data_IF_235849607667
#
_entry.id   IF_235849607667
#
_cell.length_a   1.000
_cell.length_b   1.000
_cell.length_c   1.000
_cell.angle_alpha   90.00
_cell.angle_beta   90.00
_cell.angle_gamma   90.00
#
_symmetry.space_group_name_H-M   'P 1'
#
loop_
_entity.id
_entity.type
_entity.pdbx_description
1 polymer ?
#
# COMPACT_ATOMS: atom_id res chain seq x y z
N UNK A 1 -73.86 -15.22 -8.49
CA UNK A 1 -73.22 -16.26 -8.60
C UNK A 1 -74.44 -17.38 -9.08
N UNK A 2 -74.37 -17.54 -9.95
CA UNK A 2 -75.35 -18.79 -10.69
C UNK A 2 -74.40 -20.06 -10.21
N UNK A 3 -75.03 -21.34 -8.61
CA UNK A 3 -74.33 -22.54 -8.59
C UNK A 3 -74.33 -23.28 -9.44
N UNK A 4 -73.49 -23.56 -10.18
CA UNK A 4 -72.63 -25.04 -10.92
C UNK A 4 -73.03 -25.77 -10.26
N UNK A 5 -74.19 -26.62 -10.32
CA UNK A 5 -74.77 -28.49 -9.48
C UNK A 5 -72.97 -28.92 -10.25
N UNK A 6 -72.42 -29.41 -9.53
CA UNK A 6 -71.20 -30.50 -9.84
C UNK A 6 -71.08 -32.15 -9.99
N UNK A 7 -70.82 -32.55 -10.92
CA UNK A 7 -71.27 -33.94 -11.08
C UNK A 7 -71.18 -35.20 -9.68
N UNK A 8 -70.45 -34.73 -9.02
CA UNK A 8 -70.55 -34.85 -7.25
C UNK A 8 -71.79 -34.35 -6.44
N UNK A 9 -72.55 -33.66 -6.55
CA UNK A 9 -74.09 -33.47 -6.09
C UNK A 9 -75.01 -34.00 -7.10
N UNK A 10 -74.71 -34.47 -7.70
CA UNK A 10 -75.71 -35.43 -8.44
C UNK A 10 -75.71 -36.81 -8.46
N UNK A 11 -74.30 -37.60 -7.88
CA UNK A 11 -73.95 -38.64 -7.47
C UNK A 11 -74.71 -38.82 -6.16
N UNK A 12 -74.31 -37.60 -5.10
CA UNK A 12 -75.09 -37.63 -3.99
C UNK A 12 -76.26 -37.85 -3.78
N UNK A 13 -77.39 -36.93 -4.55
CA UNK A 13 -78.37 -37.01 -4.60
C UNK A 13 -79.17 -38.13 -5.06
N UNK A 14 -78.23 -38.76 -6.25
CA UNK A 14 -78.92 -40.07 -6.69
C UNK A 14 -78.81 -40.91 -5.34
N UNK A 15 -77.93 -40.97 -4.65
CA UNK A 15 -77.37 -41.96 -3.57
C UNK A 15 -78.54 -41.39 -2.35
N UNK A 16 -78.97 -40.75 -2.44
CA UNK A 16 -79.99 -39.83 -1.13
C UNK A 16 -81.62 -40.57 -1.55
N UNK A 17 -81.62 -40.80 -2.54
CA UNK A 17 -82.90 -41.24 -3.51
C UNK A 17 -83.23 -42.60 -2.92
N UNK A 18 -81.37 -43.03 -3.60
CA UNK A 18 -81.87 -45.22 -3.05
C UNK A 18 -82.03 -44.95 -1.75
N UNK A 19 -81.02 -44.57 -0.55
CA UNK A 19 -81.37 -44.63 0.44
C UNK A 19 -83.20 -44.60 1.25
N UNK A 20 -83.44 -42.98 0.31
CA UNK A 20 -84.77 -43.22 1.05
C UNK A 20 -85.60 -44.15 0.60
N UNK A 21 -85.51 -45.23 -0.81
CA UNK A 21 -86.45 -45.84 -1.07
C UNK A 21 -85.92 -47.00 -0.17
N UNK A 22 -84.72 -47.80 0.21
CA UNK A 22 -84.46 -48.66 0.63
C UNK A 22 -84.87 -48.78 1.75
N UNK A 23 -85.13 -47.46 3.02
CA UNK A 23 -85.13 -47.41 4.51
C UNK A 23 -86.74 -47.14 4.16
N UNK A 24 -87.70 -46.78 3.43
CA UNK A 24 -89.28 -47.15 3.25
C UNK A 24 -89.47 -48.48 3.02
N UNK A 25 -89.01 -49.02 2.16
CA UNK A 25 -89.04 -50.57 1.95
C UNK A 25 -88.57 -51.58 3.50
N UNK A 26 -87.72 -51.09 4.12
CA UNK A 26 -87.55 -51.86 5.38
C UNK A 26 -88.39 -51.68 6.23
N UNK A 27 -88.98 -49.39 6.20
CA UNK A 27 -90.04 -49.46 7.44
C UNK A 27 -91.37 -50.47 7.22
N UNK A 28 -91.67 -51.04 5.78
CA UNK A 28 -92.92 -51.36 5.53
C UNK A 28 -92.73 -52.99 5.86
N UNK A 29 -91.60 -53.63 5.79
CA UNK A 29 -91.33 -54.78 6.49
C UNK A 29 -91.35 -55.20 7.52
N UNK A 30 -90.53 -54.12 8.47
CA UNK A 30 -90.54 -54.53 9.86
C UNK A 30 -91.62 -53.48 10.26
N UNK A 31 -93.20 -53.26 9.73
CA UNK A 31 -94.70 -53.30 9.97
C UNK A 31 -95.08 -54.50 9.53
N UNK A 32 -94.62 -54.92 8.67
CA UNK A 32 -95.53 -56.29 8.32
C UNK A 32 -95.19 -57.62 9.09
N UNK A 33 -93.56 -57.44 9.51
CA UNK A 33 -92.86 -58.25 10.34
C UNK A 33 -93.63 -58.23 12.45
N UNK A 34 -93.78 -57.27 12.86
CA UNK A 34 -94.38 -56.64 13.75
C UNK A 34 -95.97 -56.98 14.07
N UNK A 35 -96.87 -56.34 12.63
CA UNK A 35 -98.06 -57.21 12.64
C UNK A 35 -98.37 -58.58 12.61
N UNK A 36 -97.72 -59.34 12.00
CA UNK A 36 -97.37 -60.88 11.90
C UNK A 36 -96.77 -61.61 13.48
N UNK A 37 -95.79 -61.13 14.14
CA UNK A 37 -95.39 -61.47 15.22
C UNK A 37 -96.36 -60.84 16.52
N UNK A 38 -97.15 -59.87 16.49
CA UNK A 38 -98.12 -59.53 17.29
C UNK A 38 -99.26 -60.21 17.66
N UNK A 39 -100.21 -61.40 15.52
CA UNK A 39 -100.53 -62.04 15.45
C UNK A 39 -101.00 -63.34 16.10
N UNK A 40 -99.45 -63.54 15.59
CA UNK A 40 -98.76 -65.16 16.50
C UNK A 40 -98.76 -65.18 18.17
N UNK A 41 -98.56 -64.08 18.35
CA UNK A 41 -98.26 -64.13 19.74
C UNK A 41 -99.77 -64.01 20.20
N UNK A 42 -100.79 -63.31 20.06
CA UNK A 42 -101.96 -62.74 20.06
C UNK A 42 -102.90 -64.46 20.35
N UNK A 43 -102.81 -64.86 18.85
CA UNK A 43 -103.06 -66.73 18.47
C UNK A 43 -102.98 -67.77 19.73
N UNK A 44 -101.35 -67.63 20.01
CA UNK A 44 -100.97 -68.52 21.15
C UNK A 44 -101.86 -68.47 22.28
N UNK A 45 -101.95 -67.42 22.87
CA UNK A 45 -102.43 -66.43 24.20
C UNK A 45 -103.68 -67.25 24.09
N UNK A 46 -104.68 -67.08 23.22
CA UNK A 46 -106.15 -67.05 22.80
C UNK A 46 -105.87 -68.74 22.69
N UNK A 47 -105.50 -69.66 22.28
CA UNK A 47 -105.53 -71.10 23.14
C UNK A 47 -105.29 -71.29 24.12
N UNK A 48 -104.22 -70.59 25.17
CA UNK A 48 -104.22 -70.90 26.59
C UNK A 48 -105.22 -70.84 27.47
N UNK A 49 -105.94 -69.86 26.86
CA UNK A 49 -107.08 -68.95 27.91
C UNK A 49 -108.14 -69.27 27.66
N UNK A 50 -108.71 -69.95 26.72
CA UNK A 50 -110.21 -70.74 26.25
C UNK A 50 -111.08 -69.38 26.69
N UNK A 51 -111.33 -68.66 26.32
CA UNK A 51 -112.23 -66.98 26.38
C UNK A 51 -112.48 -66.08 25.17
N UNK A 52 -113.75 -66.38 24.63
CA UNK A 52 -113.89 -65.47 23.27
C UNK A 52 -113.68 -64.08 23.61
N UNK A 53 -112.11 -63.98 22.39
CA UNK A 53 -111.39 -62.66 22.20
C UNK A 53 -111.94 -61.89 21.93
N UNK A 54 -112.23 -60.38 21.93
CA UNK A 54 -112.97 -59.61 21.50
C UNK A 54 -112.06 -58.80 20.54
N UNK A 55 -112.25 -59.45 19.25
CA UNK A 55 -110.91 -58.77 18.27
C UNK A 55 -110.95 -57.05 18.30
N UNK A 56 -112.19 -56.60 18.32
CA UNK A 56 -112.68 -54.92 17.84
C UNK A 56 -111.30 -54.37 19.77
N UNK A 57 -111.10 -54.72 20.57
CA UNK A 57 -110.21 -54.15 21.80
C UNK A 57 -108.97 -54.03 21.26
N UNK A 58 -108.56 -55.29 20.51
CA UNK A 58 -107.02 -55.56 20.10
C UNK A 58 -106.82 -54.43 18.97
N UNK A 59 -108.08 -54.31 18.15
CA UNK A 59 -107.90 -53.49 17.31
C UNK A 59 -107.69 -51.97 17.58
N UNK A 60 -108.54 -51.54 18.65
CA UNK A 60 -108.24 -50.36 19.35
C UNK A 60 -106.66 -49.77 19.69
N UNK A 61 -106.49 -51.48 20.92
CA UNK A 61 -105.31 -50.95 21.31
C UNK A 61 -104.29 -50.48 20.33
N UNK A 62 -103.74 -51.60 19.12
CA UNK A 62 -102.72 -51.67 18.53
C UNK A 62 -102.45 -50.63 17.33
N UNK A 63 -104.27 -49.85 17.35
CA UNK A 63 -104.44 -48.59 16.90
C UNK A 63 -103.49 -47.21 17.87
N UNK A 64 -103.83 -47.82 18.92
CA UNK A 64 -103.46 -46.54 19.81
C UNK A 64 -102.22 -46.33 19.82
N UNK A 65 -101.12 -47.44 20.11
CA UNK A 65 -99.83 -48.01 20.11
C UNK A 65 -99.18 -47.53 18.66
N UNK A 66 -99.90 -47.78 17.55
CA UNK A 66 -99.35 -46.96 16.28
C UNK A 66 -99.53 -45.87 16.37
N UNK A 67 -100.67 -44.81 16.38
CA UNK A 67 -100.63 -43.54 16.94
C UNK A 67 -99.45 -42.94 17.91
N UNK A 68 -99.31 -43.70 18.73
CA UNK A 68 -97.64 -43.53 20.10
C UNK A 68 -96.70 -43.23 19.20
N UNK A 69 -96.21 -44.02 18.44
CA UNK A 69 -95.23 -44.31 17.56
C UNK A 69 -94.95 -43.62 16.88
N UNK A 70 -96.15 -43.20 15.99
CA UNK A 70 -96.49 -42.17 15.22
C UNK A 70 -95.82 -40.83 15.40
N UNK A 71 -96.28 -40.54 16.82
CA UNK A 71 -96.19 -39.61 17.86
C UNK A 71 -94.55 -39.14 18.12
N UNK A 72 -94.02 -40.64 18.86
CA UNK A 72 -92.54 -40.51 19.23
C UNK A 72 -91.86 -40.51 17.93
N UNK A 73 -92.33 -40.92 16.48
CA UNK A 73 -90.81 -40.75 15.56
C UNK A 73 -91.29 -39.30 14.87
N UNK A 74 -92.46 -38.63 14.81
CA UNK A 74 -92.90 -37.16 14.71
C UNK A 74 -91.34 -36.12 15.68
N UNK A 75 -91.51 -36.73 16.93
CA UNK A 75 -90.78 -35.60 17.96
C UNK A 75 -89.47 -35.97 17.67
N UNK A 76 -89.05 -37.13 17.23
CA UNK A 76 -87.52 -37.58 17.10
C UNK A 76 -87.07 -36.58 15.43
N UNK A 77 -88.21 -36.70 14.66
CA UNK A 77 -87.80 -36.20 13.83
C UNK A 77 -87.59 -34.67 13.74
N UNK A 78 -87.95 -34.29 14.16
CA UNK A 78 -87.92 -32.79 15.20
C UNK A 78 -86.42 -32.72 15.46
N UNK A 79 -86.70 -33.48 16.52
CA UNK A 79 -84.67 -33.35 16.82
C UNK A 79 -83.64 -33.50 16.17
N UNK A 80 -84.15 -34.83 14.93
CA UNK A 80 -82.79 -34.60 14.36
C UNK A 80 -82.73 -33.40 13.05
N UNK A 81 -84.13 -32.59 12.89
CA UNK A 81 -84.25 -32.04 12.36
C UNK A 81 -83.12 -30.87 12.62
N UNK A 82 -83.37 -30.51 14.43
CA UNK A 82 -82.86 -29.14 14.81
C UNK A 82 -80.92 -29.95 15.25
N UNK A 83 -80.79 -30.85 15.30
CA UNK A 83 -79.51 -31.28 15.55
C UNK A 83 -78.68 -31.30 13.80
N UNK A 84 -79.51 -31.73 13.01
CA UNK A 84 -79.05 -31.30 11.57
C UNK A 84 -78.80 -30.06 10.93
N UNK A 85 -79.67 -29.13 11.64
CA UNK A 85 -79.17 -27.67 11.14
C UNK A 85 -78.27 -27.17 11.94
N UNK A 86 -78.42 -27.18 13.64
CA UNK A 86 -77.43 -26.90 14.10
C UNK A 86 -75.66 -27.38 13.59
N UNK A 87 -76.04 -28.64 13.11
CA UNK A 87 -74.08 -29.25 12.71
C UNK A 87 -73.57 -28.83 11.16
N UNK A 88 -74.80 -28.13 10.73
CA UNK A 88 -74.65 -27.28 9.63
C UNK A 88 -74.17 -26.22 9.97
N UNK A 89 -74.40 -25.49 10.75
CA UNK A 89 -74.23 -24.16 11.00
C UNK A 89 -72.71 -23.85 11.53
N UNK A 90 -72.62 -25.16 12.55
CA UNK A 90 -71.13 -25.35 13.27
C UNK A 90 -69.89 -25.61 12.30
N UNK A 91 -70.56 -26.36 11.24
CA UNK A 91 -69.87 -26.70 9.86
C UNK A 91 -69.55 -25.49 9.40
N UNK A 92 -70.16 -24.70 9.09
CA UNK A 92 -70.09 -23.34 8.27
C UNK A 92 -69.27 -22.21 9.13
N UNK A 93 -69.17 -22.20 10.45
CA UNK A 93 -68.93 -21.40 11.06
C UNK A 93 -66.92 -22.09 11.49
N UNK A 94 -66.95 -22.85 11.21
CA UNK A 94 -65.71 -23.94 11.77
C UNK A 94 -64.79 -23.25 9.96
N UNK A 95 -65.39 -23.57 9.00
CA UNK A 95 -65.41 -23.03 7.57
C UNK A 95 -64.83 -21.84 7.66
N UNK A 96 -65.46 -21.07 8.35
CA UNK A 96 -64.83 -19.47 8.34
C UNK A 96 -64.22 -19.11 9.04
N UNK A 97 -64.33 -19.97 10.04
CA UNK A 97 -62.44 -19.47 11.18
C UNK A 97 -61.48 -20.14 10.31
N UNK A 98 -61.76 -20.93 9.60
CA UNK A 98 -60.36 -21.43 8.85
C UNK A 98 -59.83 -20.88 7.80
N UNK A 99 -60.55 -20.08 6.80
CA UNK A 99 -60.17 -19.16 6.12
C UNK A 99 -59.72 -18.06 6.69
N UNK A 100 -60.27 -17.57 7.86
CA UNK A 100 -59.42 -16.38 8.42
C UNK A 100 -57.97 -16.65 8.97
N UNK A 101 -57.75 -17.77 9.57
CA UNK A 101 -56.47 -18.54 10.03
C UNK A 101 -55.77 -18.49 8.63
N UNK A 102 -55.67 -19.16 7.76
CA UNK A 102 -54.79 -19.58 6.45
C UNK A 102 -54.53 -17.82 6.04
N UNK A 103 -55.64 -16.37 6.57
CA UNK A 103 -55.34 -15.00 6.11
C UNK A 103 -54.13 -14.73 6.93
N UNK A 104 -54.30 -14.73 8.07
CA UNK A 104 -54.07 -14.45 9.43
C UNK A 104 -52.41 -15.15 8.93
N UNK A 105 -51.87 -16.69 8.72
CA UNK A 105 -50.54 -17.21 8.34
C UNK A 105 -49.91 -16.38 7.35
N UNK A 106 -51.04 -16.08 6.27
CA UNK A 106 -50.16 -15.46 5.18
C UNK A 106 -49.98 -14.04 5.38
N UNK A 107 -50.25 -13.31 6.05
CA UNK A 107 -49.89 -12.20 6.62
C UNK A 107 -48.70 -12.18 7.59
N UNK A 108 -48.94 -13.13 8.48
CA UNK A 108 -47.64 -13.43 9.29
C UNK A 108 -46.52 -13.61 8.11
N UNK A 109 -46.22 -14.83 7.71
CA UNK A 109 -44.75 -15.07 6.79
C UNK A 109 -44.72 -13.52 6.04
N UNK A 110 -45.51 -12.79 5.51
CA UNK A 110 -45.19 -11.62 5.12
C UNK A 110 -44.18 -10.84 5.54
N UNK A 111 -44.93 -10.79 6.97
CA UNK A 111 -44.44 -9.98 8.34
C UNK A 111 -43.20 -10.26 8.50
N UNK A 112 -42.66 -11.43 8.48
CA UNK A 112 -41.68 -12.19 8.58
C UNK A 112 -40.30 -12.13 7.48
N UNK A 113 -41.18 -12.18 6.16
CA UNK A 113 -39.92 -11.71 4.93
C UNK A 113 -39.96 -10.38 5.24
N UNK A 114 -40.34 -8.91 5.61
CA UNK A 114 -40.37 -8.01 5.58
C UNK A 114 -39.27 -7.79 6.73
N UNK A 115 -39.50 -8.28 7.77
CA UNK A 115 -38.60 -8.34 9.14
C UNK A 115 -36.94 -8.29 8.47
N UNK A 116 -36.65 -9.75 7.83
CA UNK A 116 -35.89 -9.81 7.47
C UNK A 116 -34.87 -8.93 6.36
N UNK A 117 -36.09 -8.11 5.90
CA UNK A 117 -35.27 -6.91 4.81
C UNK A 117 -34.69 -6.20 5.69
N UNK A 118 -35.68 -5.54 6.06
CA UNK A 118 -35.47 -4.26 7.47
C UNK A 118 -33.87 -4.73 8.14
N UNK A 119 -33.65 -5.85 8.71
CA UNK A 119 -32.52 -6.23 9.21
C UNK A 119 -31.37 -6.23 8.01
N UNK A 120 -31.58 -6.92 6.98
CA UNK A 120 -30.78 -6.30 6.21
C UNK A 120 -30.47 -5.13 5.27
N UNK A 121 -31.14 -4.29 5.29
CA UNK A 121 -30.84 -2.90 5.30
C UNK A 121 -30.22 -2.15 6.55
N UNK A 122 -30.83 -2.46 7.39
CA UNK A 122 -29.75 -1.97 8.99
C UNK A 122 -28.23 -2.08 8.65
N UNK A 123 -28.19 -3.56 8.20
CA UNK A 123 -26.77 -4.18 8.16
C UNK A 123 -26.11 -3.24 7.23
N UNK A 124 -26.65 -3.15 6.18
CA UNK A 124 -26.05 -2.34 4.50
C UNK A 124 -26.03 -1.15 5.28
N UNK A 125 -26.87 -0.14 5.54
CA UNK A 125 -26.31 1.13 6.06
C UNK A 125 -25.45 1.21 6.99
N UNK A 126 -25.46 0.37 8.30
CA UNK A 126 -24.18 0.63 9.24
C UNK A 126 -22.86 0.41 8.06
N UNK A 127 -22.39 -0.80 7.37
CA UNK A 127 -21.65 -0.57 6.42
C UNK A 127 -21.49 0.09 5.91
N UNK A 128 -22.20 1.16 5.36
CA UNK A 128 -22.09 2.06 4.21
C UNK A 128 -21.57 3.19 5.11
N UNK A 129 -21.87 3.22 6.08
CA UNK A 129 -21.46 4.67 7.19
C UNK A 129 -20.01 3.81 7.78
N UNK A 130 -19.51 2.89 7.86
CA UNK A 130 -18.56 2.60 8.24
C UNK A 130 -17.11 2.91 7.11
N UNK A 131 -17.63 2.46 5.95
CA UNK A 131 -17.10 2.15 4.68
C UNK A 131 -16.61 4.41 4.60
N UNK A 132 -17.60 5.18 4.71
CA UNK A 132 -17.27 6.83 4.01
C UNK A 132 -16.41 7.32 5.35
N UNK A 133 -16.38 6.17 6.83
CA UNK A 133 -15.79 7.15 7.37
C UNK A 133 -13.92 6.76 7.38
N UNK A 134 -13.88 5.39 6.95
CA UNK A 134 -12.87 4.77 6.42
C UNK A 134 -12.19 5.40 5.45
N UNK A 135 -12.74 5.59 4.40
CA UNK A 135 -12.65 6.53 2.99
C UNK A 135 -12.12 8.09 3.48
N UNK A 136 -12.64 8.85 4.49
CA UNK A 136 -12.52 10.12 4.95
C UNK A 136 -11.16 10.27 5.62
N UNK A 137 -10.73 8.93 6.65
CA UNK A 137 -9.64 8.80 7.20
C UNK A 137 -8.02 8.77 6.55
N UNK A 138 -8.72 7.62 5.34
CA UNK A 138 -7.70 7.45 4.42
C UNK A 138 -7.44 8.68 3.39
N UNK A 139 -8.46 9.66 2.99
CA UNK A 139 -7.89 10.93 2.70
C UNK A 139 -7.41 11.93 2.81
N UNK A 140 -7.62 11.74 4.56
CA UNK A 140 -6.56 12.65 4.96
C UNK A 140 -5.23 12.07 5.25
N UNK A 141 -5.11 10.48 5.67
CA UNK A 141 -3.62 10.25 5.60
C UNK A 141 -2.95 10.33 4.23
N UNK A 142 -3.61 10.06 3.01
CA UNK A 142 -2.99 10.63 1.56
C UNK A 142 -2.66 12.08 1.60
N UNK A 143 -3.35 12.83 2.10
CA UNK A 143 -3.33 14.23 2.46
C UNK A 143 -2.31 14.84 3.01
N UNK A 144 -1.94 14.15 4.39
CA UNK A 144 -0.65 14.19 5.46
C UNK A 144 0.53 13.83 4.35
N UNK A 145 0.83 12.67 3.82
CA UNK A 145 1.58 11.94 3.12
C UNK A 145 2.34 12.89 2.21
N UNK A 146 1.18 13.76 1.67
CA UNK A 146 1.81 14.77 0.45
C UNK A 146 2.65 15.75 1.13
N UNK A 147 1.64 16.15 1.82
CA UNK A 147 2.58 17.37 2.65
C UNK A 147 4.01 17.05 3.36
N UNK A 148 3.89 15.61 4.00
CA UNK A 148 5.02 15.18 4.07
C UNK A 148 6.49 15.00 3.12
N UNK A 149 6.14 14.83 1.92
CA UNK A 149 6.85 14.59 0.86
C UNK A 149 7.25 15.82 0.47
N UNK A 150 6.56 16.95 0.40
CA UNK A 150 7.14 18.68 0.17
C UNK A 150 8.00 18.87 1.26
N UNK A 151 7.75 18.51 2.65
CA UNK A 151 8.61 19.02 3.57
C UNK A 151 9.88 18.22 3.06
N UNK A 152 10.03 16.74 3.05
CA UNK A 152 10.90 15.91 2.91
C UNK A 152 11.94 16.99 1.18
N UNK A 153 11.17 17.07 0.56
CA UNK A 153 11.78 17.76 -0.63
C UNK A 153 12.71 18.93 -0.36
N UNK A 154 11.87 19.79 0.33
CA UNK A 154 12.14 21.07 1.15
C UNK A 154 13.63 21.14 1.78
N UNK A 155 13.48 19.96 2.59
CA UNK A 155 14.80 19.90 2.96
C UNK A 155 15.89 19.65 2.62
N UNK A 156 15.55 18.00 1.75
CA UNK A 156 16.91 18.12 0.90
C UNK A 156 17.19 18.44 -0.27
N UNK A 157 16.27 19.79 -0.67
CA UNK A 157 16.53 20.75 -1.27
C UNK A 157 17.78 21.68 -0.32
N UNK A 158 17.03 22.14 1.02
CA UNK A 158 18.43 23.10 1.99
C UNK A 158 19.57 22.03 2.02
N UNK A 159 19.55 20.95 2.56
CA UNK A 159 20.51 20.56 2.75
C UNK A 159 21.97 20.39 1.76
N UNK A 160 21.31 19.95 0.43
CA UNK A 160 21.74 20.11 -0.87
C UNK A 160 22.55 21.77 -0.69
N UNK A 161 21.80 22.70 -0.56
CA UNK A 161 22.49 24.06 -0.63
C UNK A 161 23.80 24.33 0.40
N UNK A 162 23.41 23.83 1.70
CA UNK A 162 24.34 24.00 2.51
C UNK A 162 25.65 22.89 2.46
N UNK A 163 25.25 21.62 1.96
CA UNK A 163 26.62 20.96 1.59
C UNK A 163 27.05 21.56 0.01
N UNK A 164 26.12 22.05 -0.73
CA UNK A 164 27.25 23.09 -1.95
C UNK A 164 27.95 24.09 -1.36
N UNK A 165 27.35 24.99 -0.32
CA UNK A 165 28.05 26.28 0.05
C UNK A 165 29.83 25.69 0.93
N UNK A 166 29.42 24.82 1.68
CA UNK A 166 30.25 23.96 2.50
C UNK A 166 31.71 23.40 1.48
N UNK A 167 31.13 22.80 0.31
CA UNK A 167 32.44 22.21 -0.57
C UNK A 167 32.91 23.34 -1.64
N UNK A 168 32.34 24.36 -1.91
CA UNK A 168 32.83 25.64 -1.99
C UNK A 168 33.71 25.96 -0.80
N UNK A 169 33.53 26.82 -0.10
CA UNK A 169 34.28 26.76 1.22
C UNK A 169 35.67 26.38 0.78
N UNK A 170 35.65 24.91 1.44
CA UNK A 170 36.96 23.88 1.29
C UNK A 170 37.66 24.01 -0.12
N UNK A 171 36.88 24.26 -1.56
CA UNK A 171 37.37 24.33 -2.74
C UNK A 171 38.31 25.94 -2.17
N UNK A 172 37.90 27.04 -1.99
CA UNK A 172 38.54 28.06 -2.07
C UNK A 172 40.01 28.07 -1.12
N UNK A 173 39.40 27.40 0.12
CA UNK A 173 40.55 26.75 1.27
C UNK A 173 41.77 26.28 0.32
N UNK A 174 41.56 25.11 -0.01
CA UNK A 174 42.36 24.28 -1.15
C UNK A 174 43.38 25.14 -1.98
N UNK A 175 42.42 26.35 -2.35
CA UNK A 175 42.89 26.88 -3.78
C UNK A 175 43.88 27.77 -3.02
N UNK A 176 43.92 28.60 -1.84
CA UNK A 176 44.98 29.29 -1.18
C UNK A 176 46.17 28.56 -0.99
N UNK A 177 45.77 27.65 -0.09
CA UNK A 177 47.06 26.50 0.27
C UNK A 177 47.82 26.24 -0.97
N UNK A 178 47.43 25.87 -1.87
CA UNK A 178 48.05 25.81 -3.03
C UNK A 178 48.77 27.27 -3.68
N UNK A 179 48.32 27.64 -3.81
CA UNK A 179 49.18 29.28 -4.41
C UNK A 179 49.83 29.49 -2.80
N UNK A 180 49.94 28.68 -1.82
CA UNK A 180 51.10 29.24 -0.66
C UNK A 180 51.99 28.20 -0.97
N UNK A 181 51.39 27.11 -1.08
CA UNK A 181 52.33 26.00 -1.59
C UNK A 181 53.34 26.53 -2.85
N UNK A 182 52.66 26.69 -4.13
CA UNK A 182 53.62 27.34 -5.05
C UNK A 182 54.66 28.46 -5.16
N UNK A 183 54.14 29.53 -4.55
CA UNK A 183 55.19 30.57 -4.10
C UNK A 183 56.03 30.03 -2.91
N UNK A 184 56.37 29.13 -2.04
CA UNK A 184 57.40 28.66 -1.10
C UNK A 184 58.30 27.97 -2.44
N UNK A 185 57.54 27.16 -3.15
CA UNK A 185 58.18 26.34 -4.04
C UNK A 185 59.02 27.23 -4.93
N UNK A 186 58.43 28.32 -5.76
CA UNK A 186 59.61 29.40 -6.29
C UNK A 186 60.39 29.96 -5.92
N UNK A 187 60.34 30.82 -4.79
CA UNK A 187 61.05 30.74 -3.57
C UNK A 187 62.18 30.21 -3.50
N UNK A 188 61.75 28.95 -3.14
CA UNK A 188 63.32 27.75 -3.40
C UNK A 188 63.64 27.71 -4.52
N UNK A 189 62.89 27.81 -5.91
CA UNK A 189 64.22 27.34 -7.06
C UNK A 189 64.72 28.65 -7.25
N UNK A 190 63.99 29.92 -7.04
CA UNK A 190 65.02 31.28 -6.70
C UNK A 190 66.03 30.84 -5.87
N UNK A 191 65.92 30.98 -5.09
CA UNK A 191 67.35 30.48 -3.95
C UNK A 191 68.11 29.23 -4.17
N UNK A 192 67.67 28.57 -5.15
CA UNK A 192 68.33 27.15 -5.46
C UNK A 192 69.48 27.76 -7.33
N UNK A 193 68.55 28.54 -7.67
CA UNK A 193 69.37 29.16 -8.89
C UNK A 193 69.96 30.28 -8.59
N UNK A 194 70.02 30.91 -7.26
CA UNK A 194 71.20 31.96 -7.14
C UNK A 194 71.95 31.42 -6.95
N UNK A 195 71.72 30.17 -5.52
CA UNK A 195 73.08 29.95 -5.15
C UNK A 195 74.00 28.76 -6.31
N UNK A 196 73.44 28.60 -7.42
CA UNK A 196 74.08 27.68 -8.70
C UNK A 196 74.98 28.84 -8.99
N UNK A 197 73.98 29.93 -9.42
CA UNK A 197 75.43 30.99 -10.24
C UNK A 197 76.29 31.79 -9.59
N UNK A 198 75.71 32.02 -7.88
CA UNK A 198 77.10 32.36 -7.12
C UNK A 198 78.38 31.01 -7.37
N UNK A 199 77.82 30.14 -7.18
CA UNK A 199 78.92 28.94 -7.65
C UNK A 199 79.99 29.03 -8.06
N UNK A 200 78.88 29.15 -10.12
CA UNK A 200 79.64 29.09 -11.06
C UNK A 200 80.19 30.41 -11.15
N UNK A 201 79.89 31.52 -10.75
CA UNK A 201 80.67 32.85 -10.83
C UNK A 201 82.12 32.61 -10.20
N UNK A 202 82.03 32.10 -8.76
CA UNK A 202 83.07 31.72 -7.91
C UNK A 202 84.35 30.65 -8.49
N UNK A 203 83.40 29.75 -9.35
CA UNK A 203 84.26 28.53 -10.11
C UNK A 203 85.21 29.29 -11.26
N UNK A 204 84.40 30.23 -11.78
CA UNK A 204 84.95 31.05 -13.01
C UNK A 204 85.72 31.84 -12.72
N UNK A 205 85.47 32.57 -11.46
CA UNK A 205 86.91 33.46 -10.92
C UNK A 205 87.95 32.67 -10.81
N UNK A 206 87.60 31.33 -9.99
CA UNK A 206 88.51 30.65 -9.67
C UNK A 206 89.77 30.00 -11.01
N UNK A 207 89.62 30.17 -12.32
CA UNK A 207 89.86 30.24 -13.64
C UNK A 207 90.28 31.32 -14.14
N UNK A 208 89.75 32.49 -13.74
CA UNK A 208 90.38 33.66 -14.89
C UNK A 208 90.49 34.46 -13.56
N UNK A 209 91.16 35.63 -14.20
CA UNK A 209 91.48 36.88 -13.00
C UNK A 209 90.53 37.71 -13.60
N UNK A 210 89.90 38.94 -12.88
CA UNK A 210 89.18 39.51 -13.21
C UNK A 210 90.26 40.74 -13.89
N UNK A 211 89.48 41.05 -15.07
CA UNK A 211 90.08 42.52 -16.14
C UNK A 211 89.45 43.36 -15.75
N UNK A 212 89.95 44.49 -14.69
CA UNK A 212 89.67 45.61 -14.72
C UNK A 212 89.68 46.72 -15.70
N UNK A 213 90.61 46.48 -16.56
CA UNK A 213 90.92 48.13 -17.59
C UNK A 213 91.79 47.04 -18.59
N UNK A 214 91.52 48.00 -20.04
CA UNK A 214 92.73 47.76 -20.82
C UNK A 214 92.71 48.65 -21.69
N UNK A 215 94.23 49.35 -21.50
CA UNK A 215 94.71 50.71 -21.92
C UNK A 215 95.04 50.36 -23.25
N UNK A 216 95.16 50.75 -24.55
CA UNK A 216 95.81 50.99 -25.51
C UNK A 216 96.70 51.86 -26.15
N UNK A 217 97.66 51.36 -26.31
CA UNK A 217 98.90 52.42 -26.33
C UNK A 217 99.55 52.13 -27.51
N UNK A 218 100.26 53.45 -28.31
CA UNK A 218 100.50 53.02 -29.65
C UNK A 218 101.89 51.95 -29.57
N UNK A 219 101.34 50.74 -30.39
CA UNK A 219 102.25 49.95 -30.18
C UNK A 219 101.87 48.51 -29.32
N UNK A 220 100.83 48.62 -28.65
CA UNK A 220 100.19 47.99 -27.82
C UNK A 220 99.15 48.18 -26.99
N UNK A 221 98.94 47.12 -25.83
CA UNK A 221 98.22 47.44 -24.79
C UNK A 221 98.30 46.75 -23.30
N UNK A 222 98.25 47.99 -22.26
CA UNK A 222 98.20 47.61 -20.79
C UNK A 222 96.84 46.65 -20.54
N UNK A 223 97.05 46.15 -19.53
CA UNK A 223 96.18 44.65 -19.21
C UNK A 223 96.18 45.35 -17.81
N UNK A 224 95.09 45.95 -17.07
CA UNK A 224 94.91 45.94 -15.31
C UNK A 224 94.72 44.58 -14.89
N UNK A 225 94.75 43.87 -13.95
CA UNK A 225 94.16 42.85 -13.80
C UNK A 225 94.76 42.63 -12.31
N UNK A 226 92.97 42.01 -11.22
CA UNK A 226 93.40 42.07 -10.10
C UNK A 226 93.60 40.54 -9.76
N UNK A 227 94.50 40.10 -9.12
CA UNK A 227 94.54 38.82 -8.35
C UNK A 227 94.32 38.95 -7.35
N UNK A 228 93.36 38.77 -6.40
CA UNK A 228 92.71 39.11 -4.42
C UNK A 228 93.09 40.47 -4.46
N UNK A 229 93.86 40.57 -3.63
CA UNK A 229 93.97 41.91 -3.42
C UNK A 229 95.00 42.79 -3.88
N UNK A 230 95.69 41.81 -5.13
CA UNK A 230 97.14 42.56 -5.68
C UNK A 230 96.83 42.96 -6.83
N UNK A 231 96.95 44.44 -7.24
CA UNK A 231 96.61 44.94 -8.73
C UNK A 231 97.85 44.58 -9.45
N UNK A 232 97.75 44.04 -11.09
CA UNK A 232 99.11 43.77 -11.55
C UNK A 232 98.85 44.63 -13.09
N UNK A 233 99.81 45.27 -13.75
CA UNK A 233 99.30 45.52 -14.73
C UNK A 233 100.35 44.78 -15.74
N UNK A 234 100.02 43.56 -17.03
CA UNK A 234 100.65 43.42 -17.73
C UNK A 234 100.42 44.23 -19.12
N UNK A 235 101.81 44.58 -19.58
CA UNK A 235 101.99 44.92 -20.59
C UNK A 235 102.67 44.55 -22.11
N UNK A 236 101.72 44.43 -22.99
CA UNK A 236 101.97 43.78 -24.19
C UNK A 236 102.40 44.58 -25.23
N UNK A 237 103.27 44.43 -25.89
CA UNK A 237 103.64 45.56 -27.23
C UNK A 237 104.51 44.52 -28.32
N UNK A 238 103.67 45.02 -29.72
CA UNK A 238 104.26 44.06 -30.77
C UNK A 238 104.17 42.88 -30.39
N UNK A 239 102.86 42.84 -29.95
CA UNK A 239 102.40 41.48 -29.83
C UNK A 239 103.14 40.43 -28.57
N UNK A 240 104.10 41.23 -28.23
CA UNK A 240 104.83 40.40 -27.29
C UNK A 240 104.58 41.08 -25.54
N UNK A 241 104.89 39.59 -25.00
CA UNK A 241 105.43 39.89 -23.44
C UNK A 241 106.23 40.85 -22.76
N UNK A 242 106.42 42.04 -22.49
CA UNK A 242 106.91 42.78 -22.36
C UNK A 242 107.80 42.89 -20.59
N UNK A 243 106.11 42.83 -19.78
CA UNK A 243 106.45 42.57 -18.24
C UNK A 243 105.52 43.01 -17.71
N UNK A 244 105.75 42.80 -16.56
CA UNK A 244 104.13 43.21 -15.41
C UNK A 244 104.61 44.55 -14.53
N UNK A 245 103.64 45.65 -14.13
CA UNK A 245 103.80 46.46 -13.13
C UNK A 245 102.83 46.45 -12.11
N UNK A 246 103.50 46.90 -11.01
CA UNK A 246 102.57 47.20 -9.75
C UNK A 246 102.84 46.19 -8.84
N UNK A 247 103.97 45.46 -8.81
CA UNK A 247 104.17 44.28 -7.67
C UNK A 247 105.41 44.66 -7.54
N UNK A 248 106.11 44.81 -5.79
CA UNK A 248 107.29 44.40 -5.66
C UNK A 248 108.12 42.88 -4.57
N UNK A 249 107.17 41.74 -5.63
CA UNK A 249 107.65 40.98 -4.60
C UNK A 249 108.65 40.08 -5.91
N UNK A 250 109.58 39.65 -5.30
CA UNK A 250 110.67 39.43 -5.97
C UNK A 250 110.52 37.72 -6.77
N UNK A 251 109.56 37.30 -6.54
CA UNK A 251 109.00 36.10 -6.77
C UNK A 251 108.29 35.92 -8.18
N UNK A 252 107.14 37.26 -8.46
CA UNK A 252 106.55 37.47 -9.67
C UNK A 252 107.46 38.36 -10.47
N UNK A 253 108.10 39.46 -10.04
CA UNK A 253 109.31 39.63 -10.87
C UNK A 253 109.92 38.45 -11.91
N UNK A 254 110.98 37.53 -10.99
CA UNK A 254 111.52 36.19 -11.87
C UNK A 254 110.82 35.57 -12.38
N UNK A 255 109.52 35.40 -12.38
CA UNK A 255 108.08 34.59 -13.48
C UNK A 255 107.99 35.38 -14.01
N UNK A 256 108.05 36.84 -14.25
CA UNK A 256 108.29 37.66 -15.52
C UNK A 256 108.99 37.37 -16.23
N UNK A 257 110.30 37.77 -15.95
CA UNK A 257 111.56 37.46 -16.40
C UNK A 257 111.27 36.49 -17.18
N UNK A 258 111.35 35.31 -16.89
CA UNK A 258 110.97 33.94 -17.64
C UNK A 258 109.56 33.96 -18.55
N UNK A 259 108.79 34.70 -18.29
CA UNK A 259 107.52 34.34 -18.92
C UNK A 259 107.78 35.08 -19.92
N UNK A 260 108.75 36.69 -20.31
CA UNK A 260 109.18 37.35 -21.55
C UNK A 260 110.00 36.65 -22.02
N UNK A 261 110.85 35.69 -21.57
CA UNK A 261 111.77 34.75 -22.68
C UNK A 261 110.69 33.45 -23.34
N UNK A 262 109.64 33.19 -23.05
CA UNK A 262 108.70 32.35 -23.94
C UNK A 262 107.80 33.11 -24.75
N UNK A 263 107.59 34.05 -24.29
CA UNK A 263 106.45 35.27 -25.09
C UNK A 263 105.21 34.91 -24.45
N UNK A 264 104.65 34.72 -23.72
CA UNK A 264 103.42 33.84 -23.37
C UNK A 264 102.58 34.36 -22.03
N UNK A 265 102.12 35.94 -22.36
CA UNK A 265 101.20 36.59 -20.93
C UNK A 265 100.06 35.89 -20.27
N UNK A 266 100.08 34.64 -20.52
CA UNK A 266 99.14 34.00 -20.67
C UNK A 266 99.56 32.81 -19.48
N UNK A 267 100.65 31.99 -19.40
CA UNK A 267 101.83 31.28 -18.13
C UNK A 267 102.08 31.88 -17.20
N UNK A 268 102.06 33.67 -17.76
CA UNK A 268 102.17 34.45 -16.26
C UNK A 268 100.98 34.28 -15.27
N UNK A 269 100.18 34.84 -16.18
CA UNK A 269 99.00 34.96 -15.58
C UNK A 269 98.08 33.39 -14.51
N UNK A 270 98.79 32.83 -15.37
CA UNK A 270 98.29 30.71 -14.66
C UNK A 270 99.07 30.84 -13.39
N UNK A 271 100.83 31.12 -13.65
CA UNK A 271 101.19 30.83 -12.61
C UNK A 271 101.52 32.07 -11.33
N UNK A 272 101.21 33.10 -11.69
CA UNK A 272 100.90 34.09 -10.83
C UNK A 272 99.97 34.19 -10.15
N UNK A 273 99.00 33.53 -10.71
CA UNK A 273 97.56 33.73 -9.83
C UNK A 273 97.81 32.21 -9.43
N UNK A 274 98.83 30.70 -9.56
CA UNK A 274 98.98 29.77 -8.66
C UNK A 274 99.79 30.34 -7.14
N UNK A 275 100.56 30.93 -7.50
CA UNK A 275 101.70 31.98 -6.33
C UNK A 275 100.32 32.29 -5.42
N UNK A 276 100.11 33.04 -6.17
CA UNK A 276 99.43 34.18 -4.82
C UNK A 276 98.34 33.52 -3.77
N UNK A 277 97.79 32.08 -5.12
CA UNK A 277 96.52 31.68 -4.23
C UNK A 277 97.00 30.27 -3.26
N UNK A 278 98.14 29.92 -3.10
CA UNK A 278 98.83 28.84 -2.57
C UNK A 278 99.01 27.64 -3.32
N UNK A 279 98.15 27.45 -4.18
CA UNK A 279 98.24 26.22 -5.35
C UNK A 279 98.95 25.97 -5.82
#
# INVERSE_FOLDING_TARGET
MTLEITEEDIFRFNTIQHDRVTVKQQFKNIKFAFLEREAKIYFLESIENNSQINLVDIFEQSKERLVEVKNKGRQIGEEIKALSVENYELKKQIDEIHIDYEKLNFLRKKFEGNESQFKREEILSKAEQKFTDVAEIAKKAVNELELLKEEEEKLKTANNQTYLLSLQEKKQELERKQKRWSRVKYDQILIDIFSWFSRMTSIIEMFFPIIESVKNIRNGFDMDIQIREQKLTISIRNGAFTGISGTEDEYLLKLSTWCKRLDNPRLFILLAKSYIYGI
#
